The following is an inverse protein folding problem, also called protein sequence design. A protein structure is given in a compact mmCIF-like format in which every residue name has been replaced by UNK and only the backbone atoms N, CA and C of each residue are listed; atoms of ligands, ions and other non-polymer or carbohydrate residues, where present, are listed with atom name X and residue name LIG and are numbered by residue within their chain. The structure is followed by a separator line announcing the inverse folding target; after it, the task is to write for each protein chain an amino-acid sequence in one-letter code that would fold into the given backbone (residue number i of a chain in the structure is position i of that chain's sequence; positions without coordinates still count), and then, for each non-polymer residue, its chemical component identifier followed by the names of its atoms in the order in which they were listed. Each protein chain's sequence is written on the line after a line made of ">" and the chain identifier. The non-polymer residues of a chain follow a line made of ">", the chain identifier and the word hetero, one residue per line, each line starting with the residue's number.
data_IF_044934663178
#
_entry.id   IF_044934663178
#
_cell.length_a   1.000
_cell.length_b   1.000
_cell.length_c   1.000
_cell.angle_alpha   90.00
_cell.angle_beta   90.00
_cell.angle_gamma   90.00
#
_symmetry.space_group_name_H-M   'P 1'
#
loop_
_entity.id
_entity.type
_entity.pdbx_description
1 polymer ?
#
# COMPACT_ATOMS: atom_id res chain seq x y z
N UNK A 1 -21.90 -23.77 -22.19
CA UNK A 1 -22.68 -22.38 -22.04
C UNK A 1 -22.11 -21.50 -21.16
N UNK A 2 -21.22 -20.39 -21.67
CA UNK A 2 -20.91 -19.59 -20.64
C UNK A 2 -21.72 -18.44 -20.01
N UNK A 3 -21.62 -18.20 -19.05
CA UNK A 3 -23.25 -17.46 -18.32
C UNK A 3 -21.97 -15.83 -19.03
N UNK A 4 -22.56 -14.66 -19.24
CA UNK A 4 -21.99 -13.71 -19.52
C UNK A 4 -21.72 -12.41 -18.03
N UNK A 5 -20.92 -12.07 -18.11
CA UNK A 5 -20.70 -11.03 -16.41
C UNK A 5 -21.00 -10.14 -16.73
N UNK A 6 -21.50 -9.32 -16.19
CA UNK A 6 -21.96 -7.66 -16.37
C UNK A 6 -21.60 -7.38 -14.73
N UNK A 7 -22.13 -5.98 -14.60
CA UNK A 7 -21.57 -5.29 -13.35
C UNK A 7 -22.61 -5.38 -12.22
N UNK A 8 -23.62 -5.93 -12.50
CA UNK A 8 -24.63 -6.57 -11.64
C UNK A 8 -23.66 -7.79 -10.82
N UNK A 9 -23.56 -9.02 -11.04
CA UNK A 9 -22.95 -10.12 -10.95
C UNK A 9 -21.63 -9.60 -10.00
N UNK A 10 -21.07 -8.68 -10.68
CA UNK A 10 -19.84 -8.00 -9.61
C UNK A 10 -20.46 -7.40 -8.11
N UNK A 11 -21.51 -6.20 -8.35
CA UNK A 11 -21.60 -6.22 -7.22
C UNK A 11 -23.10 -6.76 -6.15
N UNK A 12 -23.41 -7.78 -6.61
CA UNK A 12 -23.75 -8.93 -5.28
C UNK A 12 -22.62 -9.74 -4.76
N UNK A 13 -21.71 -9.94 -5.09
CA UNK A 13 -20.39 -10.32 -4.42
C UNK A 13 -19.65 -9.16 -3.58
N UNK A 14 -19.74 -8.31 -3.76
CA UNK A 14 -19.28 -7.17 -3.82
C UNK A 14 -20.07 -6.66 -1.63
N UNK A 15 -21.69 -6.65 -2.61
CA UNK A 15 -22.45 -5.94 -1.17
C UNK A 15 -22.51 -7.09 -0.02
N UNK A 16 -22.50 -8.94 -1.00
CA UNK A 16 -22.83 -9.82 0.06
C UNK A 16 -21.09 -9.57 1.02
N UNK A 17 -20.01 -9.35 0.50
CA UNK A 17 -18.84 -9.33 1.18
C UNK A 17 -18.88 -7.82 1.89
N UNK A 18 -19.95 -6.97 1.90
CA UNK A 18 -20.02 -5.82 3.47
C UNK A 18 -20.69 -6.31 3.94
N UNK A 19 -21.57 -6.78 3.69
CA UNK A 19 -22.80 -7.25 4.65
C UNK A 19 -22.00 -8.29 5.84
N UNK A 20 -21.99 -7.50 6.74
CA UNK A 20 -21.63 -8.74 7.99
C UNK A 20 -22.23 -10.07 8.23
N UNK A 21 -21.41 -10.89 8.39
CA UNK A 21 -21.38 -12.06 8.13
C UNK A 21 -22.43 -12.86 6.97
N UNK A 22 -22.44 -12.42 5.84
CA UNK A 22 -22.60 -13.61 4.21
C UNK A 22 -21.55 -14.14 4.08
N UNK A 23 -20.12 -13.67 3.27
CA UNK A 23 -19.28 -13.91 2.98
C UNK A 23 -18.23 -13.31 3.02
N UNK A 24 -16.92 -13.77 3.94
CA UNK A 24 -15.64 -12.84 4.08
C UNK A 24 -15.07 -12.51 3.12
N UNK A 25 -14.25 -11.50 2.72
CA UNK A 25 -13.36 -10.87 1.58
C UNK A 25 -12.61 -11.88 0.96
N UNK A 26 -11.93 -12.73 1.76
CA UNK A 26 -11.29 -14.07 0.72
C UNK A 26 -12.05 -15.13 0.08
N UNK A 27 -13.15 -14.93 0.52
CA UNK A 27 -14.44 -16.17 -0.24
C UNK A 27 -14.71 -15.23 -1.16
N UNK A 28 -15.24 -13.74 -1.26
CA UNK A 28 -15.83 -13.06 -2.35
C UNK A 28 -14.51 -12.71 -2.91
N UNK A 29 -13.78 -12.60 -3.31
CA UNK A 29 -12.71 -12.47 -4.58
C UNK A 29 -12.41 -14.04 -5.00
N UNK A 30 -12.38 -15.58 -4.31
CA UNK A 30 -12.35 -16.16 -4.65
C UNK A 30 -13.85 -16.61 -5.79
N UNK A 31 -14.84 -15.94 -4.86
CA UNK A 31 -15.84 -16.05 -6.26
C UNK A 31 -15.86 -15.21 -7.30
N UNK A 32 -15.22 -14.05 -7.33
CA UNK A 32 -15.27 -12.98 -8.20
C UNK A 32 -14.06 -13.86 -9.43
N UNK A 33 -13.04 -14.41 -8.52
CA UNK A 33 -12.29 -14.97 -9.68
C UNK A 33 -12.70 -16.27 -10.58
N UNK A 34 -13.63 -16.88 -9.91
CA UNK A 34 -13.81 -18.18 -10.72
C UNK A 34 -15.09 -17.75 -11.79
N UNK A 35 -15.47 -15.74 -11.65
CA UNK A 35 -16.61 -15.61 -12.70
C UNK A 35 -15.53 -15.62 -13.73
N UNK A 36 -14.90 -14.77 -13.75
CA UNK A 36 -13.98 -14.38 -14.21
C UNK A 36 -13.19 -15.74 -15.24
N UNK A 37 -13.03 -16.88 -14.70
CA UNK A 37 -12.17 -17.86 -15.14
C UNK A 37 -13.53 -18.77 -16.23
N UNK A 38 -14.78 -18.30 -15.73
CA UNK A 38 -15.73 -18.84 -16.80
C UNK A 38 -15.94 -18.21 -18.15
N UNK A 39 -15.55 -16.98 -18.06
CA UNK A 39 -15.32 -15.82 -19.54
C UNK A 39 -13.89 -16.13 -20.18
N UNK A 40 -13.55 -17.47 -19.84
CA UNK A 40 -12.43 -17.87 -20.31
C UNK A 40 -12.99 -17.89 -21.71
N UNK A 41 -11.56 -18.33 -22.93
CA UNK A 41 -12.08 -18.67 -24.71
C UNK A 41 -12.68 -19.74 -24.67
N UNK A 42 -12.67 -20.76 -23.66
CA UNK A 42 -13.73 -22.31 -23.88
C UNK A 42 -14.99 -21.74 -24.17
N UNK A 43 -15.56 -21.14 -23.07
CA UNK A 43 -17.23 -20.87 -23.01
C UNK A 43 -17.82 -19.63 -23.53
N UNK A 44 -16.81 -18.75 -24.66
CA UNK A 44 -17.99 -17.53 -25.11
C UNK A 44 -18.35 -16.93 -24.12
N UNK A 45 -18.44 -16.74 -23.10
CA UNK A 45 -19.00 -15.69 -22.20
C UNK A 45 -17.99 -14.19 -22.84
N UNK A 46 -19.02 -13.62 -22.25
CA UNK A 46 -18.73 -11.83 -22.92
C UNK A 46 -18.73 -11.43 -20.92
N UNK A 47 -17.65 -10.31 -21.37
CA UNK A 47 -17.20 -9.28 -20.22
C UNK A 47 -17.77 -7.94 -20.83
N UNK A 48 -19.11 -7.67 -19.50
CA UNK A 48 -19.49 -6.15 -19.99
C UNK A 48 -19.34 -5.87 -18.36
N UNK A 49 -18.54 -4.78 -18.01
CA UNK A 49 -18.77 -4.09 -17.06
C UNK A 49 -17.70 -2.60 -17.68
N UNK A 50 -18.73 -2.02 -17.15
CA UNK A 50 -18.33 -0.11 -17.66
C UNK A 50 -18.65 0.64 -16.32
N UNK A 51 -18.79 0.36 -14.96
CA UNK A 51 -18.64 1.11 -14.43
C UNK A 51 -16.95 1.47 -13.48
N UNK A 52 -16.87 2.00 -13.17
CA UNK A 52 -15.61 2.74 -12.42
C UNK A 52 -15.58 2.69 -11.01
N UNK A 53 -16.74 3.09 -10.46
CA UNK A 53 -16.57 3.08 -8.89
C UNK A 53 -16.48 1.37 -8.42
N UNK A 54 -16.38 0.22 -9.28
CA UNK A 54 -15.80 -1.00 -9.10
C UNK A 54 -14.59 -1.12 -8.29
N UNK A 55 -13.58 -0.27 -9.12
CA UNK A 55 -12.35 -0.33 -8.56
C UNK A 55 -12.45 -0.15 -7.18
N UNK A 56 -12.69 0.87 -6.87
CA UNK A 56 -12.64 1.64 -4.78
C UNK A 56 -13.35 0.65 -4.69
N UNK A 57 -14.46 -0.58 -4.27
CA UNK A 57 -15.41 -1.49 -3.99
C UNK A 57 -14.23 -2.88 -3.88
N UNK A 58 -13.55 -2.97 -5.06
CA UNK A 58 -12.41 -4.16 -4.90
C UNK A 58 -11.48 -3.54 -4.12
N UNK A 59 -10.99 -2.51 -4.35
CA UNK A 59 -9.67 -2.30 -3.38
C UNK A 59 -10.03 -2.25 -1.64
N UNK A 60 -11.49 -1.99 -1.32
CA UNK A 60 -11.79 -2.09 -0.10
C UNK A 60 -11.73 -3.34 0.48
N UNK A 61 -11.70 -4.46 -0.01
CA UNK A 61 -11.86 -6.03 -0.30
C UNK A 61 -10.22 -5.97 0.27
N UNK A 62 -9.55 -5.34 -0.22
CA UNK A 62 -8.34 -5.71 0.07
C UNK A 62 -7.58 -4.43 1.58
N UNK A 63 -8.20 -3.93 1.72
CA UNK A 63 -8.03 -2.48 2.58
C UNK A 63 -8.08 -3.35 4.12
N UNK A 64 -6.59 -3.38 4.57
CA UNK A 64 -6.64 -3.70 6.52
C UNK A 64 -7.11 -2.78 6.96
N UNK A 65 -8.04 -3.33 8.01
CA UNK A 65 -8.75 -2.02 9.38
C UNK A 65 -8.26 -2.77 10.69
N UNK A 66 -7.48 -1.95 11.08
CA UNK A 66 -6.93 -2.25 12.58
C UNK A 66 -7.92 -2.52 13.89
N UNK A 67 -7.87 -3.79 14.39
CA UNK A 67 -8.65 -4.37 14.89
C UNK A 67 -8.86 -2.88 16.45
N UNK A 68 -9.79 -2.20 16.76
CA UNK A 68 -9.42 -1.26 17.73
C UNK A 68 -9.87 -0.04 17.57
N UNK A 69 -10.07 0.47 16.30
CA UNK A 69 -10.07 1.40 15.42
C UNK A 69 -11.79 1.41 15.67
N UNK A 70 -12.43 2.70 16.45
CA UNK A 70 -13.90 3.12 16.35
C UNK A 70 -14.22 3.24 14.30
N UNK A 71 -15.28 2.57 14.21
CA UNK A 71 -15.73 2.91 12.69
C UNK A 71 -16.39 4.08 13.17
N UNK A 72 -15.96 4.92 11.59
CA UNK A 72 -17.07 6.49 12.14
C UNK A 72 -18.18 5.72 11.46
N UNK A 73 -18.81 6.20 12.46
CA UNK A 73 -20.30 5.82 12.34
C UNK A 73 -20.91 6.32 11.43
N UNK A 74 -21.58 6.10 10.19
CA UNK A 74 -22.05 6.98 8.80
C UNK A 74 -23.41 7.70 10.15
N UNK A 75 -24.00 7.40 11.24
CA UNK A 75 -24.90 7.81 11.55
C UNK A 75 -24.49 8.79 12.28
N UNK A 76 -24.32 10.63 11.10
CA UNK A 76 -24.41 11.54 11.72
C UNK A 76 -26.20 12.04 11.69
N UNK A 77 -26.69 11.30 12.55
CA UNK A 77 -28.15 12.01 12.66
C UNK A 77 -27.87 12.94 13.78
N UNK A 78 -28.03 14.27 13.17
CA UNK A 78 -28.70 15.62 13.86
C UNK A 78 -29.12 15.74 15.40
N UNK A 79 -27.94 16.09 16.22
CA UNK A 79 -27.63 16.33 17.68
C UNK A 79 -27.21 17.24 17.80
N UNK A 80 -27.52 18.69 17.47
CA UNK A 80 -26.71 19.93 17.97
C UNK A 80 -26.80 20.26 19.29
N UNK A 81 -25.37 19.81 19.62
CA UNK A 81 -24.95 20.65 21.07
C UNK A 81 -23.77 20.42 21.20
N UNK A 82 -23.36 22.31 21.30
CA UNK A 82 -22.19 22.79 21.56
C UNK A 82 -21.33 22.19 22.66
N UNK A 83 -19.72 21.48 21.59
CA UNK A 83 -18.53 21.04 22.81
C UNK A 83 -17.78 21.59 21.81
N UNK A 84 -17.29 22.67 21.45
CA UNK A 84 -15.97 23.24 20.97
C UNK A 84 -14.72 22.64 21.71
N UNK A 85 -13.94 21.63 21.84
CA UNK A 85 -13.10 21.08 22.26
C UNK A 85 -12.52 19.92 21.34
N UNK A 86 -11.53 19.77 21.26
CA UNK A 86 -10.55 18.83 19.85
C UNK A 86 -10.64 18.86 18.35
N UNK A 87 -10.52 19.84 17.89
CA UNK A 87 -9.58 19.38 16.28
C UNK A 87 -8.64 18.96 16.90
N UNK A 88 -8.40 17.56 17.31
CA UNK A 88 -7.19 16.46 17.09
C UNK A 88 -7.20 16.39 15.68
N UNK A 89 -6.51 16.45 14.93
CA UNK A 89 -5.75 15.86 13.55
C UNK A 89 -5.35 14.89 14.04
N UNK A 90 -6.40 13.89 14.38
CA UNK A 90 -5.70 11.99 14.44
C UNK A 90 -4.82 11.89 13.18
N UNK A 91 -3.36 11.89 13.18
CA UNK A 91 -2.82 11.34 11.88
C UNK A 91 -3.64 10.41 11.36
N UNK A 92 -3.93 11.26 9.93
CA UNK A 92 -4.42 9.67 9.15
C UNK A 92 -4.33 8.90 8.96
N UNK A 93 -3.86 7.54 9.47
CA UNK A 93 -2.95 6.36 8.93
C UNK A 93 -3.58 5.82 7.74
N UNK A 94 -2.59 6.25 6.88
CA UNK A 94 -2.36 5.76 5.69
C UNK A 94 -3.06 3.99 5.72
N UNK A 95 -3.86 4.08 4.27
CA UNK A 95 -5.15 3.30 4.36
C UNK A 95 -3.72 1.67 3.83
N UNK A 96 -3.68 1.21 4.78
CA UNK A 96 -3.42 -0.28 4.70
C UNK A 96 -3.63 -1.15 3.92
N UNK A 97 -3.19 -2.65 3.27
CA UNK A 97 -3.61 -3.11 2.62
C UNK A 97 -3.22 -4.88 2.84
N UNK A 98 -3.99 -6.16 3.12
CA UNK A 98 -3.26 -7.28 3.52
C UNK A 98 -2.62 -7.41 1.90
N UNK A 99 -1.16 -7.93 1.64
CA UNK A 99 -0.44 -8.05 0.51
C UNK A 99 -1.05 -8.87 -0.27
N UNK A 100 -1.82 -10.12 0.24
CA UNK A 100 -2.15 -11.47 -0.75
C UNK A 100 -3.36 -11.03 -1.01
N UNK A 101 -4.62 -10.15 -0.71
CA UNK A 101 -5.77 -9.50 -1.24
C UNK A 101 -5.36 -8.34 -2.23
N UNK A 102 -4.54 -7.86 -1.81
CA UNK A 102 -3.81 -6.17 -2.99
C UNK A 102 -3.92 -7.17 -4.34
N UNK A 103 -2.57 -7.87 -3.88
CA UNK A 103 -2.22 -8.92 -5.22
C UNK A 103 -3.43 -9.28 -6.22
N UNK A 104 -4.65 -9.62 -6.13
CA UNK A 104 -5.58 -10.62 -6.13
C UNK A 104 -6.70 -9.74 -7.01
N UNK A 105 -6.94 -8.45 -5.92
CA UNK A 105 -7.74 -7.49 -6.68
C UNK A 105 -6.93 -6.73 -7.68
N UNK A 106 -5.81 -6.84 -7.60
CA UNK A 106 -4.90 -5.70 -8.93
C UNK A 106 -4.96 -6.49 -10.12
N UNK A 107 -5.04 -7.94 -10.12
CA UNK A 107 -4.80 -9.00 -10.90
C UNK A 107 -6.39 -8.78 -11.81
N UNK A 108 -7.11 -8.64 -10.82
CA UNK A 108 -8.53 -9.06 -11.44
C UNK A 108 -8.80 -7.28 -12.23
N UNK A 109 -8.39 -6.53 -11.61
CA UNK A 109 -8.31 -4.78 -12.14
C UNK A 109 -7.66 -5.00 -13.32
N UNK A 110 -6.26 -5.59 -13.47
CA UNK A 110 -5.63 -5.50 -14.82
C UNK A 110 -6.58 -6.41 -15.98
N UNK A 111 -7.22 -7.34 -15.62
CA UNK A 111 -8.65 -8.02 -16.71
C UNK A 111 -9.74 -7.07 -16.91
N UNK A 112 -10.43 -6.27 -16.16
CA UNK A 112 -10.98 -5.31 -16.39
C UNK A 112 -10.33 -3.77 -17.55
N UNK A 113 -9.47 -3.69 -17.04
CA UNK A 113 -8.75 -2.55 -17.67
C UNK A 113 -8.52 -2.69 -19.42
N UNK A 114 -8.01 -4.74 -19.32
CA UNK A 114 -7.88 -4.94 -20.81
C UNK A 114 -8.92 -4.60 -21.11
N UNK A 115 -10.49 -5.16 -20.52
CA UNK A 115 -11.56 -5.64 -21.36
C UNK A 115 -12.13 -4.20 -21.81
N UNK A 116 -12.48 -3.07 -20.85
CA UNK A 116 -12.59 -1.61 -21.04
C UNK A 116 -11.26 -0.35 -20.93
N UNK A 117 -10.89 -0.67 -22.01
CA UNK A 117 -8.84 0.91 -21.71
C UNK A 117 -9.85 2.32 -21.79
N UNK A 118 -10.83 2.43 -22.30
CA UNK A 118 -10.98 3.47 -22.41
C UNK A 118 -11.64 4.43 -21.41
N UNK A 119 -12.56 3.44 -20.49
CA UNK A 119 -13.60 3.94 -19.41
C UNK A 119 -12.49 3.27 -18.19
N UNK A 120 -12.37 2.18 -18.47
CA UNK A 120 -11.79 1.23 -16.92
C UNK A 120 -10.30 1.49 -16.87
N UNK A 121 -9.89 1.35 -17.73
CA UNK A 121 -8.01 1.92 -18.45
C UNK A 121 -7.89 3.23 -17.37
N UNK A 122 -8.72 4.10 -18.46
CA UNK A 122 -8.44 5.40 -17.98
C UNK A 122 -8.30 6.27 -16.49
N UNK A 123 -9.47 5.23 -16.28
CA UNK A 123 -9.57 5.54 -14.74
C UNK A 123 -8.88 5.26 -13.91
N UNK A 124 -8.05 3.71 -14.04
CA UNK A 124 -7.00 3.48 -13.38
C UNK A 124 -5.89 3.56 -13.54
N UNK A 125 -5.47 4.45 -14.46
CA UNK A 125 -3.95 4.92 -14.93
C UNK A 125 -4.16 6.39 -13.94
N UNK A 126 -5.17 7.18 -13.89
CA UNK A 126 -5.21 8.77 -13.17
C UNK A 126 -5.68 8.06 -11.44
N UNK A 127 -6.22 7.36 -11.45
CA UNK A 127 -6.37 7.22 -9.65
C UNK A 127 -5.16 6.53 -9.16
N UNK A 128 -5.06 5.27 -9.80
CA UNK A 128 -3.94 4.73 -9.38
C UNK A 128 -2.49 4.28 -9.90
N UNK A 129 -1.46 5.03 -10.42
CA UNK A 129 -0.36 4.90 -10.48
C UNK A 129 0.12 3.39 -10.94
N UNK A 130 0.86 2.74 -8.96
CA UNK A 130 1.19 1.59 -9.17
C UNK A 130 0.45 1.14 -9.76
N UNK A 131 -0.31 0.86 -10.32
CA UNK A 131 -1.39 -0.76 -11.26
C UNK A 131 -0.64 0.11 -12.67
N UNK A 132 -0.61 1.09 -12.78
CA UNK A 132 0.08 1.88 -14.72
C UNK A 132 0.95 1.47 -14.84
N UNK A 133 2.03 1.30 -13.35
CA UNK A 133 3.45 1.03 -13.21
C UNK A 133 3.63 -0.80 -13.68
N UNK A 134 2.43 -1.42 -13.36
CA UNK A 134 2.34 -2.59 -13.36
C UNK A 134 1.85 -3.19 -14.56
N UNK A 135 1.08 -2.61 -15.20
CA UNK A 135 0.53 -2.59 -16.65
C UNK A 135 1.77 -2.45 -17.92
N UNK A 136 2.64 -1.40 -17.24
CA UNK A 136 3.87 -1.29 -18.30
C UNK A 136 5.08 -2.23 -18.08
N UNK A 137 5.19 -2.45 -16.37
CA UNK A 137 6.01 -3.73 -16.27
C UNK A 137 5.30 -5.30 -17.06
N UNK A 138 4.22 -5.51 -17.39
CA UNK A 138 3.74 -6.57 -17.70
C UNK A 138 3.91 -6.78 -19.25
N UNK A 139 3.94 -5.86 -19.95
CA UNK A 139 3.73 -5.25 -21.24
C UNK A 139 5.02 -4.73 -21.94
N UNK A 140 5.46 -4.33 -21.59
CA UNK A 140 7.25 -4.73 -21.71
C UNK A 140 8.14 -5.58 -21.64
N UNK A 141 7.75 -6.30 -20.70
CA UNK A 141 8.30 -7.48 -20.37
C UNK A 141 10.22 -7.48 -19.66
N UNK A 142 10.04 -5.57 -19.16
CA UNK A 142 11.11 -5.14 -18.97
C UNK A 142 11.19 -4.66 -17.52
N UNK A 143 10.86 -6.13 -16.09
CA UNK A 143 10.86 -5.27 -15.23
C UNK A 143 12.25 -4.60 -14.55
N UNK A 144 12.05 -3.29 -14.89
CA UNK A 144 13.04 -2.61 -14.09
C UNK A 144 12.34 -1.60 -13.24
N UNK A 145 11.81 -1.67 -11.56
CA UNK A 145 11.73 -0.14 -10.70
C UNK A 145 13.29 0.18 -10.40
N UNK A 146 13.59 1.30 -10.98
CA UNK A 146 12.99 2.98 -11.80
C UNK A 146 12.80 2.55 -12.75
N UNK A 147 11.70 2.64 -13.99
CA UNK A 147 11.49 3.00 -15.37
C UNK A 147 12.46 3.61 -16.01
N UNK A 148 13.12 2.70 -17.11
CA UNK A 148 14.71 3.34 -17.57
C UNK A 148 14.24 4.70 -18.59
N UNK A 149 13.84 5.44 -18.63
CA UNK A 149 13.34 6.40 -19.50
C UNK A 149 13.68 7.90 -18.26
N UNK A 150 13.72 8.02 -17.60
CA UNK A 150 14.06 9.02 -16.67
C UNK A 150 15.82 9.33 -16.73
N UNK A 151 15.44 10.53 -17.53
CA UNK A 151 16.67 11.86 -16.90
C UNK A 151 17.85 11.26 -16.12
N UNK A 152 18.90 11.35 -15.43
CA UNK A 152 19.78 11.00 -14.29
C UNK A 152 19.21 11.71 -13.25
N UNK A 153 18.51 12.91 -13.16
CA UNK A 153 18.36 14.11 -12.47
C UNK A 153 17.09 13.33 -11.99
N UNK A 154 15.71 13.11 -12.67
CA UNK A 154 14.77 12.83 -12.25
C UNK A 154 14.72 11.13 -11.42
N UNK A 155 15.97 10.35 -11.99
CA UNK A 155 16.23 8.88 -10.86
C UNK A 155 16.52 9.37 -9.77
N UNK A 156 17.41 10.78 -9.94
CA UNK A 156 17.97 10.96 -8.09
C UNK A 156 16.95 11.67 -7.27
N UNK A 157 15.93 12.12 -7.44
CA UNK A 157 14.34 12.55 -7.23
C UNK A 157 13.72 11.49 -6.81
N UNK A 158 13.61 10.64 -7.62
CA UNK A 158 12.39 9.36 -7.36
C UNK A 158 13.71 8.23 -6.10
N UNK A 159 14.95 8.33 -6.41
CA UNK A 159 15.36 7.58 -4.95
C UNK A 159 15.25 8.56 -3.56
N UNK A 160 15.23 9.79 -3.61
CA UNK A 160 14.89 10.45 -2.67
C UNK A 160 13.13 10.71 -1.87
N UNK A 161 12.71 10.58 -2.93
CA UNK A 161 11.65 10.28 -2.53
C UNK A 161 11.46 8.80 -1.91
N UNK A 162 11.17 8.02 -2.40
CA UNK A 162 12.01 6.18 -2.36
C UNK A 162 12.18 6.02 -1.05
N UNK A 163 13.24 6.62 -0.84
CA UNK A 163 14.20 6.76 0.58
C UNK A 163 12.92 7.62 1.97
N UNK A 164 12.34 8.78 1.21
CA UNK A 164 11.77 9.28 2.30
C UNK A 164 10.57 8.32 2.38
N UNK A 165 9.67 7.90 1.75
CA UNK A 165 8.64 7.13 1.65
C UNK A 165 8.48 5.99 2.24
N UNK A 166 10.15 5.44 2.25
CA UNK A 166 10.51 4.01 2.90
C UNK A 166 10.67 4.22 4.47
N UNK A 167 11.44 5.70 5.08
CA UNK A 167 10.86 6.29 6.27
C UNK A 167 9.52 6.53 7.15
N UNK A 168 8.70 6.93 6.16
CA UNK A 168 7.80 7.18 6.72
C UNK A 168 6.75 5.72 6.77
N UNK A 169 6.93 4.59 5.97
CA UNK A 169 6.14 3.68 5.92
C UNK A 169 6.87 2.91 7.78
N UNK A 170 8.28 2.96 7.73
CA UNK A 170 8.82 2.41 9.25
C UNK A 170 8.05 3.36 9.94
N UNK A 171 8.11 4.46 10.35
CA UNK A 171 7.54 5.22 11.34
C UNK A 171 6.21 4.69 11.40
N UNK A 172 5.17 4.97 10.53
CA UNK A 172 3.73 3.70 10.42
C UNK A 172 3.60 2.35 11.14
N UNK A 173 4.76 1.67 10.38
CA UNK A 173 4.76 0.16 11.12
C UNK A 173 4.98 0.25 12.79
N UNK A 174 6.16 1.40 13.01
CA UNK A 174 6.29 1.58 14.48
C UNK A 174 5.24 1.72 15.09
N UNK A 175 4.73 3.04 14.73
CA UNK A 175 3.45 3.48 15.13
C UNK A 175 1.93 2.22 15.53
N UNK A 176 2.04 1.27 14.52
CA UNK A 176 0.60 0.44 14.16
C UNK A 176 0.90 -0.72 15.12
N UNK A 177 2.53 -1.04 15.08
CA UNK A 177 2.87 -2.81 15.23
C UNK A 177 3.78 -2.78 16.54
N UNK A 178 4.42 -1.68 16.92
CA UNK A 178 5.37 -1.62 18.30
C UNK A 178 4.30 -1.56 19.22
N UNK A 179 4.24 -2.25 20.39
CA UNK A 179 3.84 -1.90 21.79
C UNK A 179 4.20 -0.70 21.96
N UNK A 180 3.37 0.04 23.24
CA UNK A 180 3.87 1.56 23.18
C UNK A 180 4.60 1.79 24.50
N UNK A 181 6.12 2.26 24.08
CA UNK A 181 7.22 1.61 24.93
C UNK A 181 6.52 2.40 26.62
N UNK A 182 6.69 1.13 27.60
CA UNK A 182 6.47 2.03 28.19
C UNK A 182 6.96 3.38 28.95
N UNK A 183 6.25 4.22 29.51
CA UNK A 183 6.73 5.41 29.95
C UNK A 183 7.74 5.52 31.35
N UNK A 184 8.38 4.88 31.18
CA UNK A 184 9.71 4.59 32.48
C UNK A 184 9.83 6.28 32.01
N UNK A 185 9.50 6.87 33.53
CA UNK A 185 10.01 8.15 34.10
C UNK A 185 11.56 8.02 34.32
N UNK A 186 12.50 8.83 33.58
CA UNK A 186 13.71 8.97 33.27
C UNK A 186 14.18 9.45 35.06
N UNK A 187 14.65 8.00 35.72
CA UNK A 187 15.17 8.67 37.26
C UNK A 187 16.57 8.88 36.25
N UNK A 188 17.34 9.63 36.37
CA UNK A 188 18.82 10.03 36.09
C UNK A 188 19.61 8.48 37.27
N UNK A 189 19.93 7.81 36.96
CA UNK A 189 20.65 6.64 37.34
C UNK A 189 21.94 6.30 36.77
N UNK A 190 22.77 6.77 36.93
CA UNK A 190 24.24 7.05 36.37
C UNK A 190 24.77 5.31 36.17
N UNK A 191 24.79 4.88 35.47
CA UNK A 191 26.03 3.67 35.39
C UNK A 191 26.42 3.09 34.15
N UNK A 192 27.92 2.99 33.83
CA UNK A 192 28.26 2.95 32.65
C UNK A 192 28.40 1.07 32.41
N UNK A 193 27.64 0.79 31.08
CA UNK A 193 27.43 -0.63 31.03
C UNK A 193 27.47 -0.88 29.52
N UNK A 194 28.64 -1.15 28.83
CA UNK A 194 28.46 -1.74 27.37
C UNK A 194 27.50 -3.02 26.68
N UNK A 195 26.05 -2.18 26.21
CA UNK A 195 24.94 -2.90 25.65
C UNK A 195 25.62 -3.54 24.38
N UNK A 196 26.35 -5.05 24.91
CA UNK A 196 26.61 -6.04 23.75
C UNK A 196 25.22 -6.60 22.85
N UNK A 197 25.39 -6.34 21.99
CA UNK A 197 24.60 -7.39 20.99
C UNK A 197 23.92 -6.39 19.85
N UNK A 198 23.61 -5.12 19.50
CA UNK A 198 23.72 -5.28 18.24
C UNK A 198 24.12 -5.89 16.75
N UNK A 199 23.41 -7.00 16.57
CA UNK A 199 24.13 -7.81 15.44
C UNK A 199 23.63 -6.64 14.29
N UNK A 200 24.88 -5.83 14.12
CA UNK A 200 24.93 -4.84 12.51
C UNK A 200 25.18 -5.65 11.54
N UNK A 201 24.33 -5.77 10.33
CA UNK A 201 25.10 -6.16 9.19
C UNK A 201 26.75 -6.41 8.59
N UNK A 202 27.12 -7.03 8.26
CA UNK A 202 28.29 -6.59 7.66
C UNK A 202 28.43 -6.07 6.87
N UNK A 203 27.44 -5.52 6.12
CA UNK A 203 27.18 -4.44 5.07
C UNK A 203 27.44 -2.60 5.88
N UNK A 204 26.63 -2.97 6.84
CA UNK A 204 26.27 -1.44 7.62
C UNK A 204 27.44 -1.42 8.26
N UNK A 205 28.59 -2.35 8.70
CA UNK A 205 29.81 -2.34 9.31
C UNK A 205 31.14 -1.40 7.92
N UNK A 206 30.88 -2.04 6.94
CA UNK A 206 31.47 -1.58 5.82
C UNK A 206 31.66 -0.52 5.64
N UNK A 207 29.83 -0.16 5.47
CA UNK A 207 29.54 1.71 5.05
C UNK A 207 30.13 2.70 6.33
N UNK A 208 30.11 2.06 7.51
CA UNK A 208 30.68 2.97 8.85
C UNK A 208 32.41 3.14 8.53
N UNK A 209 33.06 2.20 8.33
CA UNK A 209 34.32 2.38 8.00
C UNK A 209 34.87 2.83 6.96
N UNK A 210 34.25 3.06 5.86
CA UNK A 210 34.63 4.05 4.79
C UNK A 210 34.20 5.50 4.92
N UNK A 211 32.94 5.93 5.65
CA UNK A 211 32.85 6.53 5.90
C UNK A 211 33.82 7.63 7.09
N UNK A 212 34.01 6.61 8.07
CA UNK A 212 35.09 7.32 8.58
C UNK A 212 36.41 7.63 8.54
N UNK A 213 36.58 6.71 7.15
CA UNK A 213 38.24 6.64 6.64
C UNK A 213 38.07 8.33 6.38
N UNK A 214 37.22 7.99 4.85
CA UNK A 214 36.80 9.77 4.13
C UNK A 214 36.61 10.97 5.09
N UNK A 215 36.18 10.73 5.91
CA UNK A 215 36.36 11.79 7.25
C UNK A 215 37.91 12.71 8.40
N UNK A 216 38.46 10.83 8.28
CA UNK A 216 39.92 10.98 9.04
C UNK A 216 40.98 11.25 7.40
N UNK A 217 40.43 11.28 6.26
CA UNK A 217 41.21 12.05 4.94
C UNK A 217 41.09 13.32 5.06
N UNK A 218 39.68 14.14 5.08
CA UNK A 218 39.24 15.00 4.99
C UNK A 218 40.46 15.84 6.06
N UNK A 219 39.85 15.36 7.68
CA UNK A 219 41.05 16.13 8.55
C UNK A 219 42.07 15.93 8.91
N UNK A 220 42.88 15.21 7.88
CA UNK A 220 44.50 15.70 8.13
C UNK A 220 44.33 16.49 6.69
N UNK A 221 43.75 16.23 5.82
CA UNK A 221 44.29 17.24 4.85
C UNK A 221 44.63 18.27 5.01
N UNK A 222 43.11 19.20 5.94
CA UNK A 222 42.66 20.66 6.22
C UNK A 222 43.74 20.90 7.13
N UNK A 223 44.35 19.83 8.38
CA UNK A 223 45.26 19.95 9.18
C UNK A 223 46.71 20.17 8.40
N UNK A 224 47.25 19.92 7.16
CA UNK A 224 48.40 19.67 6.48
C UNK A 224 48.23 20.97 5.33
N UNK A 225 47.04 21.78 5.33
CA UNK A 225 46.99 22.75 4.54
C UNK A 225 47.10 24.23 5.66
#
# INVERSE_FOLDING_TARGET
>A
YGADLDTDSLWIVLEAAQVRKSISRQRALVIIEHLFRCCSNDRNATLNIKEPRLINELYKLAEFVPVGRPRPTDDESMDTSDSNMQNGHSPSVPKLAHPGLWWRVTSILLVLSGSDPSTMGATLSQEYPTVLALIKMATSGRYRFPTVDCDDELRDRMKKEESKMREEEARVAEHLFLPPAPKTKKEKVGSTSPRRGARASARQRERQDKVRRQKQAKEAAEAAA
#
